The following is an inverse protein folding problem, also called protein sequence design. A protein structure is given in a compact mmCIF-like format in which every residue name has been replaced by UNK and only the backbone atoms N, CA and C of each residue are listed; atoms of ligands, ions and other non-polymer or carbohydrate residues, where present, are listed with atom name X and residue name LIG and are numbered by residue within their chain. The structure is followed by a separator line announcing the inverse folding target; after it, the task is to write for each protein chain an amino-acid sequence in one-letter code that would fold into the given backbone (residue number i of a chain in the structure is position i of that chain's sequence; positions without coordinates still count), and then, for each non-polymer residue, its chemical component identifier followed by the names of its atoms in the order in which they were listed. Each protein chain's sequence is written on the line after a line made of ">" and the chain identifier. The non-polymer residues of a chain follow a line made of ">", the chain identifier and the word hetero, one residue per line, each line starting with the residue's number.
data_IF_053483265782
#
_entry.id   IF_053483265782
#
_cell.length_a   1.000
_cell.length_b   1.000
_cell.length_c   1.000
_cell.angle_alpha   90.00
_cell.angle_beta   90.00
_cell.angle_gamma   90.00
#
_symmetry.space_group_name_H-M   'P 1'
#
loop_
_entity.id
_entity.type
_entity.pdbx_description
1 polymer ?
#
# COMPACT_ATOMS: atom_id res chain seq x y z
N UNK A 1 -9.51 -6.10 14.61
CA UNK A 1 -8.66 -5.27 13.70
C UNK A 1 -7.72 -5.78 13.07
N UNK A 2 -7.91 -6.34 11.77
CA UNK A 2 -6.62 -6.54 10.94
C UNK A 2 -5.32 -5.59 10.71
N UNK A 3 -4.41 -6.51 10.23
CA UNK A 3 -3.58 -5.41 9.77
C UNK A 3 -3.29 -5.80 8.64
N UNK A 4 -3.88 -4.38 7.86
CA UNK A 4 -4.16 -4.85 6.21
C UNK A 4 -2.89 -3.87 5.21
N UNK A 5 -2.22 -4.78 4.93
CA UNK A 5 -1.19 -3.58 3.59
C UNK A 5 -1.57 -3.73 2.17
N UNK A 6 -1.85 -2.24 1.55
CA UNK A 6 -2.16 -2.29 0.14
C UNK A 6 -1.09 -1.77 -0.88
N UNK A 7 -0.54 -2.83 -1.79
CA UNK A 7 0.11 -2.26 -2.90
C UNK A 7 0.30 -1.75 -4.10
N UNK A 8 0.40 -0.48 -4.16
CA UNK A 8 0.09 0.41 -5.19
C UNK A 8 -0.96 1.32 -5.00
N UNK A 9 -0.52 2.47 -5.07
CA UNK A 9 -1.15 3.89 -4.74
C UNK A 9 -1.59 4.39 -5.63
N UNK A 10 -2.43 4.33 -6.62
CA UNK A 10 -3.47 4.48 -7.61
C UNK A 10 -4.65 4.45 -6.94
N UNK A 11 -5.71 5.05 -8.62
CA UNK A 11 -6.94 5.26 -7.72
C UNK A 11 -7.73 4.03 -6.96
N UNK A 12 -7.41 3.11 -7.32
CA UNK A 12 -8.38 2.03 -7.27
C UNK A 12 -7.59 1.66 -5.71
N UNK A 13 -5.72 1.42 -5.07
CA UNK A 13 -5.56 0.94 -4.63
C UNK A 13 -5.97 1.72 -3.32
N UNK A 14 -5.80 3.22 -3.60
CA UNK A 14 -5.94 4.42 -2.48
C UNK A 14 -7.37 4.58 -2.03
N UNK A 15 -8.42 4.39 -3.09
CA UNK A 15 -9.77 4.39 -2.43
C UNK A 15 -10.28 2.89 -1.41
N UNK A 16 -10.00 2.05 -1.76
CA UNK A 16 -9.94 1.06 -1.08
C UNK A 16 -9.81 0.88 0.38
N UNK A 17 -8.44 1.77 0.67
CA UNK A 17 -8.23 1.93 1.86
C UNK A 17 -9.29 2.71 2.74
N UNK A 18 -9.75 3.80 2.54
CA UNK A 18 -11.21 4.04 3.12
C UNK A 18 -12.00 3.24 3.65
N UNK A 19 -12.99 2.05 2.96
CA UNK A 19 -13.87 1.46 3.48
C UNK A 19 -12.93 0.50 4.49
N UNK A 20 -11.46 0.47 4.45
CA UNK A 20 -10.81 -0.84 5.20
C UNK A 20 -10.31 0.52 6.37
N UNK A 21 -10.61 1.49 6.39
CA UNK A 21 -10.05 1.99 7.71
C UNK A 21 -11.66 2.67 8.42
N UNK A 22 -12.70 2.61 7.81
CA UNK A 22 -13.89 2.92 8.29
C UNK A 22 -13.91 1.65 8.82
N UNK A 23 -14.12 0.54 8.79
CA UNK A 23 -14.23 -0.77 9.28
C UNK A 23 -13.20 -1.23 10.56
N UNK A 24 -12.11 -0.32 10.97
CA UNK A 24 -11.44 -0.28 12.38
C UNK A 24 -10.12 -1.35 11.72
N UNK A 25 -9.56 -1.32 10.55
CA UNK A 25 -8.65 -2.08 10.28
C UNK A 25 -7.30 -1.49 10.49
N UNK A 26 -6.05 -1.75 10.64
CA UNK A 26 -4.34 -0.93 10.69
C UNK A 26 -4.40 -0.67 9.15
N UNK A 27 -4.54 0.11 8.20
CA UNK A 27 -4.18 -0.03 6.97
C UNK A 27 -3.05 0.85 6.51
N UNK A 28 -2.27 0.08 5.89
CA UNK A 28 -0.90 0.73 5.44
C UNK A 28 -0.68 0.88 3.81
N UNK A 29 -0.55 1.71 3.17
CA UNK A 29 -1.11 1.79 1.55
C UNK A 29 0.98 2.20 1.30
N UNK A 30 1.01 1.05 0.17
CA UNK A 30 2.32 1.35 0.12
C UNK A 30 2.78 1.38 -1.08
N UNK A 31 3.39 2.40 -2.12
CA UNK A 31 3.76 3.13 -3.37
C UNK A 31 4.48 1.86 -4.01
N UNK A 32 4.57 1.82 -4.83
CA UNK A 32 5.37 1.09 -6.10
C UNK A 32 6.87 1.61 -6.08
N UNK A 33 7.77 1.41 -6.93
CA UNK A 33 8.85 1.92 -6.92
C UNK A 33 8.72 2.80 -7.67
N UNK A 34 7.98 2.66 -8.71
CA UNK A 34 7.73 4.23 -9.25
C UNK A 34 6.61 4.70 -9.45
N UNK A 35 6.19 5.31 -7.69
CA UNK A 35 5.38 5.78 -7.01
C UNK A 35 5.80 6.48 -5.83
N UNK A 36 7.10 7.00 -5.80
CA UNK A 36 7.47 7.45 -4.72
C UNK A 36 7.13 9.00 -4.65
N UNK A 37 7.32 9.49 -6.02
CA UNK A 37 6.78 11.24 -5.66
C UNK A 37 5.40 10.92 -5.29
N UNK A 38 4.78 10.47 -5.84
CA UNK A 38 2.95 10.16 -5.79
C UNK A 38 2.53 9.99 -4.10
N UNK A 39 3.92 9.04 -3.59
CA UNK A 39 3.56 8.72 -2.22
C UNK A 39 3.75 10.54 -1.56
N UNK A 40 4.47 10.88 -2.03
CA UNK A 40 4.89 12.15 -1.20
C UNK A 40 4.03 13.71 -1.43
N UNK A 41 3.22 13.17 -2.41
CA UNK A 41 2.09 14.04 -2.73
C UNK A 41 0.97 13.86 -2.12
N UNK A 42 0.14 12.36 -1.74
CA UNK A 42 -0.77 12.23 -1.02
C UNK A 42 -0.41 12.62 0.82
N UNK A 43 0.95 12.43 1.06
CA UNK A 43 1.11 12.19 2.11
C UNK A 43 0.86 14.26 2.72
N UNK A 44 0.92 14.78 1.55
CA UNK A 44 0.96 16.21 1.50
C UNK A 44 -0.21 17.31 1.50
N UNK A 45 -1.38 16.37 0.70
CA UNK A 45 -2.41 16.93 0.23
C UNK A 45 -3.93 15.75 -0.38
N UNK A 46 -4.53 15.98 -0.97
CA UNK A 46 -5.44 15.26 -1.30
C UNK A 46 -4.35 14.52 -2.93
N UNK A 47 -5.07 13.32 -3.07
CA UNK A 47 -4.93 11.75 -3.86
C UNK A 47 -4.89 12.55 -5.18
N UNK A 48 -3.55 12.84 -6.38
CA UNK A 48 -4.38 13.60 -7.20
C UNK A 48 -5.53 12.72 -8.35
N UNK A 49 -5.12 12.10 -7.93
CA UNK A 49 -6.50 11.45 -9.22
C UNK A 49 -7.88 11.27 -8.66
N UNK A 50 -8.00 11.18 -7.31
CA UNK A 50 -9.18 11.07 -6.43
C UNK A 50 -9.85 12.56 -6.37
N UNK A 51 -8.66 13.30 -6.22
CA UNK A 51 -9.38 14.71 -5.58
C UNK A 51 -9.72 14.82 -4.26
N UNK A 52 -9.36 13.55 -3.51
CA UNK A 52 -9.92 13.96 -2.30
C UNK A 52 -9.33 13.51 -1.23
N UNK A 53 -8.89 13.45 -0.01
CA UNK A 53 -8.09 13.06 1.33
C UNK A 53 -8.11 12.05 1.62
N UNK A 54 -7.29 11.57 1.54
CA UNK A 54 -7.07 10.10 2.30
C UNK A 54 -7.29 9.83 3.93
N UNK A 55 -8.05 9.19 4.72
CA UNK A 55 -8.20 8.86 6.28
C UNK A 55 -6.95 9.92 7.16
N UNK A 56 -6.53 10.11 7.72
CA UNK A 56 -5.26 10.54 8.40
C UNK A 56 -5.32 9.12 9.32
N UNK A 57 -5.62 8.44 9.86
CA UNK A 57 -4.77 6.92 10.03
C UNK A 57 -4.08 6.09 9.32
N UNK A 58 -4.34 6.08 8.01
CA UNK A 58 -3.75 5.37 6.94
C UNK A 58 -2.35 6.21 7.30
N UNK A 59 -1.18 4.80 7.08
CA UNK A 59 -0.33 5.20 6.97
C UNK A 59 -0.14 4.75 5.41
N UNK A 60 1.22 5.73 5.47
CA UNK A 60 1.91 5.53 4.03
C UNK A 60 2.90 5.37 3.83
N UNK A 61 3.46 4.50 3.41
CA UNK A 61 4.99 4.18 3.23
C UNK A 61 5.22 3.88 1.40
N UNK A 62 6.59 4.26 1.17
CA UNK A 62 7.14 3.78 -0.01
C UNK A 62 7.89 2.76 -0.19
N UNK A 63 8.15 1.78 -1.06
CA UNK A 63 8.56 0.44 -1.28
C UNK A 63 9.75 -0.01 -1.05
N UNK A 64 10.77 0.91 -0.54
CA UNK A 64 11.64 0.45 0.75
C UNK A 64 11.37 -0.26 1.46
N UNK A 65 9.70 0.28 2.12
CA UNK A 65 9.52 -0.55 3.32
C UNK A 65 8.81 -1.44 3.42
N UNK A 66 8.52 -1.97 2.25
CA UNK A 66 7.49 -2.88 2.25
C UNK A 66 7.88 -4.62 2.85
N UNK A 67 8.99 -4.27 3.38
CA UNK A 67 9.89 -5.99 4.29
C UNK A 67 9.31 -5.50 5.77
N UNK A 68 9.05 -4.56 6.10
CA UNK A 68 8.63 -4.34 7.41
C UNK A 68 7.09 -4.65 7.70
N UNK A 69 6.70 -5.11 6.43
CA UNK A 69 5.27 -5.54 6.78
C UNK A 69 4.39 -6.76 6.26
N UNK A 70 6.03 -7.44 6.41
CA UNK A 70 5.49 -9.17 6.05
C UNK A 70 4.35 -9.83 7.06
N UNK A 71 4.69 -9.31 8.17
CA UNK A 71 3.75 -9.66 9.31
C UNK A 71 2.12 -9.86 9.28
N UNK A 72 1.95 -8.66 8.01
CA UNK A 72 0.30 -8.20 7.65
C UNK A 72 -0.67 -9.59 7.73
N UNK A 73 -1.69 -9.12 8.38
CA UNK A 73 -3.05 -10.41 8.10
C UNK A 73 -3.40 -10.24 6.50
N UNK A 74 -3.11 -9.28 5.37
CA UNK A 74 -3.34 -9.15 4.15
C UNK A 74 -3.07 -8.27 3.66
N UNK A 75 -2.71 -8.86 2.70
CA UNK A 75 -1.58 -7.87 1.45
C UNK A 75 -2.53 -7.87 0.41
N UNK A 76 -2.71 -6.84 -0.32
CA UNK A 76 -3.99 -6.79 -1.30
C UNK A 76 -3.10 -5.82 -2.43
N UNK A 77 -2.92 -6.79 -3.84
CA UNK A 77 -2.38 -6.09 -5.11
C UNK A 77 -3.02 -5.23 -5.48
N UNK A 78 -2.85 -4.40 -5.96
CA UNK A 78 -3.16 -2.99 -5.88
C UNK A 78 -2.83 -2.22 -7.47
N UNK A 79 -1.53 -3.20 -8.00
CA UNK A 79 -1.03 -2.34 -9.02
C UNK A 79 -1.48 -3.08 -10.47
N UNK A 80 -0.89 -2.46 -11.41
CA UNK A 80 -1.32 -2.31 -12.61
C UNK A 80 -0.59 -3.75 -13.30
N UNK A 81 -1.46 -4.04 -14.49
CA UNK A 81 -0.57 -5.10 -15.01
C UNK A 81 0.96 -5.06 -15.59
N UNK A 82 1.24 -3.99 -15.69
CA UNK A 82 2.98 -3.44 -15.67
C UNK A 82 3.61 -3.80 -14.53
N UNK A 83 2.67 -3.59 -13.41
CA UNK A 83 3.68 -3.99 -12.03
C UNK A 83 3.01 -5.12 -11.29
N UNK A 84 2.57 -6.38 -11.71
CA UNK A 84 2.76 -7.43 -11.40
C UNK A 84 3.95 -8.34 -11.32
N UNK A 85 4.93 -8.43 -12.34
CA UNK A 85 6.20 -9.05 -11.81
C UNK A 85 7.06 -8.32 -10.86
N UNK A 86 6.64 -6.69 -11.09
CA UNK A 86 7.56 -6.32 -9.95
C UNK A 86 6.84 -6.53 -8.28
N UNK A 87 5.47 -7.26 -7.78
CA UNK A 87 4.99 -7.21 -7.02
C UNK A 87 5.09 -8.98 -6.49
N UNK A 88 5.19 -10.04 -7.49
CA UNK A 88 5.18 -11.00 -7.19
C UNK A 88 6.63 -11.54 -6.27
N UNK A 89 7.84 -10.22 -7.22
CA UNK A 89 8.98 -10.42 -6.96
C UNK A 89 9.20 -9.93 -5.07
N UNK A 90 8.40 -8.99 -4.89
CA UNK A 90 8.58 -7.99 -3.43
C UNK A 90 8.00 -9.26 -2.68
N UNK A 91 6.66 -10.08 -2.61
CA UNK A 91 5.91 -11.23 -2.18
C UNK A 91 6.92 -11.91 -1.80
N UNK A 92 7.95 -12.87 -2.86
CA UNK A 92 8.81 -13.75 -2.76
C UNK A 92 10.08 -13.18 -2.10
N UNK A 93 10.27 -12.64 -1.66
CA UNK A 93 11.53 -11.96 -0.68
C UNK A 93 10.61 -11.83 0.43
N UNK A 94 9.90 -11.44 1.00
CA UNK A 94 8.79 -11.47 2.19
C UNK A 94 8.83 -12.83 2.78
N UNK A 95 8.33 -13.76 2.01
CA UNK A 95 8.46 -14.97 2.17
C UNK A 95 9.78 -15.86 2.78
N UNK A 96 10.86 -15.28 1.27
CA UNK A 96 11.69 -15.71 2.03
C UNK A 96 12.64 -15.45 3.19
N UNK A 97 11.96 -14.64 3.55
CA UNK A 97 12.64 -13.77 5.13
C UNK A 97 11.78 -14.66 5.78
N UNK A 98 10.36 -14.74 6.12
CA UNK A 98 9.87 -15.11 6.43
C UNK A 98 9.96 -16.79 7.24
N UNK A 99 10.69 -17.45 6.03
CA UNK A 99 10.71 -18.94 5.70
C UNK A 99 12.15 -19.16 7.06
N UNK A 100 13.04 -17.95 6.96
CA UNK A 100 13.89 -17.91 7.51
C UNK A 100 13.92 -17.56 9.16
#
# INVERSE_FOLDING_TARGET
>A
MSKIIIIGAGAMGSAFTIPCIENGNDVTLIGTHIENNLIDEISKSAHPALKVALPKKLKLEKFEKIKDYSDADLIVCAVSSLGVDWFIDQISQMESKKLN
#
